data_IF_011620395229
#
_entry.id   IF_011620395229
#
_cell.length_a   1.000
_cell.length_b   1.000
_cell.length_c   1.000
_cell.angle_alpha   90.00
_cell.angle_beta   90.00
_cell.angle_gamma   90.00
#
_symmetry.space_group_name_H-M   'P 1'
#
loop_
_entity.id
_entity.type
_entity.pdbx_description
1 polymer ?
#
# COMPACT_ATOMS: atom_id res chain seq x y z
N UNK A 1 16.33 -4.27 -1.75
CA UNK A 1 15.37 -5.08 -2.46
C UNK A 1 13.85 -5.84 -1.90
N UNK A 2 12.98 -5.02 -1.23
CA UNK A 2 12.00 -6.15 -0.80
C UNK A 2 11.04 -6.47 -1.77
N UNK A 3 10.95 -8.23 -1.42
CA UNK A 3 9.91 -8.54 -2.07
C UNK A 3 8.69 -8.50 -0.95
N UNK A 4 7.47 -7.89 -1.86
CA UNK A 4 6.05 -7.64 -1.08
C UNK A 4 5.16 -8.35 -1.56
N UNK A 5 4.43 -9.10 -0.41
CA UNK A 5 3.03 -9.73 -0.59
C UNK A 5 1.56 -9.40 -0.17
N UNK A 6 0.90 -8.52 -0.30
CA UNK A 6 -0.21 -8.19 -0.78
C UNK A 6 -1.36 -9.17 -0.66
N UNK A 7 -2.00 -9.04 1.19
CA UNK A 7 -2.37 -10.40 1.23
C UNK A 7 -3.77 -9.93 2.22
N UNK A 8 -5.21 -10.55 1.49
CA UNK A 8 -6.62 -10.79 2.31
C UNK A 8 -6.92 -12.19 1.88
N UNK A 9 -7.81 -11.99 3.16
CA UNK A 9 -8.23 -13.75 3.79
C UNK A 9 -10.20 -13.33 4.06
N UNK A 10 -10.69 -14.68 3.19
CA UNK A 10 -12.22 -14.95 3.79
C UNK A 10 -11.91 -15.84 4.57
N UNK A 11 -12.71 -15.52 5.58
CA UNK A 11 -13.51 -16.80 6.98
C UNK A 11 -14.23 -16.73 7.24
N UNK A 12 -15.01 -18.19 7.88
CA UNK A 12 -15.93 -18.31 8.64
C UNK A 12 -16.75 -17.74 8.93
N UNK A 13 -16.35 -16.37 9.66
CA UNK A 13 -16.56 -15.67 10.48
C UNK A 13 -15.60 -14.66 11.06
N UNK A 14 -16.17 -13.73 12.22
CA UNK A 14 -14.76 -12.58 12.72
C UNK A 14 -13.69 -13.36 13.82
N UNK A 15 -13.81 -14.64 14.49
CA UNK A 15 -13.30 -14.72 15.49
C UNK A 15 -12.33 -16.30 15.44
N UNK A 16 -11.34 -16.09 15.02
CA UNK A 16 -10.46 -17.44 14.50
C UNK A 16 -10.41 -17.99 16.63
N UNK A 17 -9.89 -17.71 17.61
CA UNK A 17 -10.39 -18.05 19.06
C UNK A 17 -11.64 -18.69 19.26
N UNK A 18 -12.77 -18.45 18.69
CA UNK A 18 -14.22 -19.19 18.37
C UNK A 18 -13.76 -20.27 17.23
N UNK A 19 -13.12 -20.72 16.78
CA UNK A 19 -13.12 -21.79 15.94
C UNK A 19 -13.85 -21.31 14.29
N UNK A 20 -13.51 -20.21 14.10
CA UNK A 20 -13.88 -19.91 12.56
C UNK A 20 -12.87 -19.63 12.09
N UNK A 21 -12.55 -20.43 10.92
CA UNK A 21 -11.94 -20.88 10.04
C UNK A 21 -11.31 -19.58 8.57
N UNK A 22 -10.28 -20.53 7.80
CA UNK A 22 -9.68 -19.19 6.40
C UNK A 22 -10.03 -20.13 5.39
N UNK A 23 -11.27 -19.83 4.97
CA UNK A 23 -11.71 -20.24 3.55
C UNK A 23 -11.42 -19.60 2.43
N UNK A 24 -10.22 -18.80 2.39
CA UNK A 24 -10.17 -18.56 0.80
C UNK A 24 -8.94 -17.51 1.48
N UNK A 25 -7.62 -17.48 0.46
CA UNK A 25 -6.22 -16.59 0.60
C UNK A 25 -5.76 -16.14 -0.53
N UNK A 26 -5.77 -14.98 -0.94
CA UNK A 26 -5.58 -14.70 -1.85
C UNK A 26 -4.27 -13.69 -1.68
N UNK A 27 -3.30 -13.80 -2.37
CA UNK A 27 -1.90 -13.32 -2.15
C UNK A 27 -1.32 -12.74 -3.87
N UNK A 28 -0.67 -11.18 -3.83
CA UNK A 28 -0.28 -10.65 -5.15
C UNK A 28 1.12 -10.31 -5.02
N UNK A 29 1.88 -10.77 -5.95
CA UNK A 29 3.42 -9.87 -5.81
C UNK A 29 3.32 -9.06 -6.09
N UNK A 30 4.70 -8.13 -5.45
CA UNK A 30 5.20 -6.98 -6.06
C UNK A 30 6.45 -7.33 -5.45
N UNK A 31 7.08 -6.69 -6.53
CA UNK A 31 8.96 -6.47 -6.49
C UNK A 31 9.27 -5.20 -7.45
N UNK A 32 9.51 -4.35 -6.52
CA UNK A 32 10.08 -2.95 -6.90
C UNK A 32 8.58 -1.94 -7.07
N UNK A 33 7.59 -2.51 -6.73
CA UNK A 33 6.21 -1.74 -6.62
C UNK A 33 5.68 -1.93 -8.10
N UNK A 34 5.62 -3.28 -8.84
CA UNK A 34 5.31 -3.87 -9.77
C UNK A 34 4.52 -5.27 -9.27
N UNK A 35 3.63 -5.44 -10.31
CA UNK A 35 2.66 -6.46 -10.00
C UNK A 35 4.19 -7.78 -10.90
N UNK A 36 4.36 -8.93 -10.12
CA UNK A 36 5.07 -10.02 -10.80
C UNK A 36 4.31 -11.07 -11.62
N UNK A 37 2.93 -10.90 -11.42
CA UNK A 37 2.07 -12.37 -11.55
C UNK A 37 2.40 -13.61 -10.73
N UNK A 38 3.63 -13.70 -10.06
CA UNK A 38 3.40 -14.71 -9.36
C UNK A 38 2.51 -14.56 -7.96
N UNK A 39 1.35 -15.03 -8.24
CA UNK A 39 0.52 -15.03 -7.54
C UNK A 39 -0.11 -16.03 -6.53
N UNK A 40 -0.38 -15.99 -5.66
CA UNK A 40 -1.15 -17.00 -4.95
C UNK A 40 -2.55 -17.15 -4.42
N UNK A 41 -3.56 -18.25 -4.86
CA UNK A 41 -5.00 -17.89 -4.93
C UNK A 41 -5.39 -19.13 -4.46
N UNK A 42 -5.76 -19.84 -2.96
CA UNK A 42 -6.26 -20.78 -2.70
C UNK A 42 -7.57 -20.76 -1.72
N UNK A 43 -8.72 -21.86 -2.14
CA UNK A 43 -9.78 -21.93 -1.23
C UNK A 43 -9.77 -23.29 -0.19
N UNK A 44 -9.99 -23.62 1.11
CA UNK A 44 -10.08 -24.14 1.79
C UNK A 44 -11.37 -24.58 2.28
N UNK A 45 -11.13 -25.82 2.39
CA UNK A 45 -12.05 -26.89 3.23
C UNK A 45 -12.08 -26.02 4.38
N UNK A 46 -12.88 -25.54 5.35
CA UNK A 46 -12.98 -25.05 6.85
C UNK A 46 -13.77 -26.64 7.91
N UNK A 47 -14.23 -27.36 6.92
CA UNK A 47 -14.93 -28.48 8.27
C UNK A 47 -15.95 -27.66 8.95
N UNK A 48 -16.85 -26.81 8.76
CA UNK A 48 -17.79 -26.01 9.15
C UNK A 48 -18.30 -25.33 8.05
N UNK A 49 -19.35 -24.85 8.55
CA UNK A 49 -20.33 -23.37 8.17
C UNK A 49 -19.82 -22.67 8.29
N UNK A 50 -19.84 -21.56 7.61
CA UNK A 50 -19.95 -20.11 7.31
C UNK A 50 -20.94 -19.38 8.07
N UNK A 51 -21.03 -18.09 9.12
CA UNK A 51 -22.16 -17.70 9.72
C UNK A 51 -22.91 -16.79 8.14
N UNK A 52 -24.33 -16.62 8.82
CA UNK A 52 -25.03 -15.75 7.60
C UNK A 52 -24.10 -14.81 6.78
N UNK A 53 -23.79 -14.11 7.84
CA UNK A 53 -23.52 -12.51 7.49
C UNK A 53 -21.73 -12.43 6.98
N UNK A 54 -21.35 -14.07 7.11
CA UNK A 54 -19.97 -13.94 6.41
C UNK A 54 -20.03 -14.46 4.90
N UNK A 55 -20.70 -15.44 4.98
CA UNK A 55 -22.10 -15.64 3.31
C UNK A 55 -22.29 -14.81 2.63
N UNK A 56 -23.27 -13.74 3.30
CA UNK A 56 -23.57 -12.69 2.59
C UNK A 56 -22.16 -11.89 2.09
N UNK A 57 -20.96 -11.90 2.25
CA UNK A 57 -19.85 -10.55 2.10
C UNK A 57 -19.19 -11.41 1.26
N UNK A 58 -18.62 -12.92 1.20
CA UNK A 58 -17.66 -13.36 -0.03
C UNK A 58 -18.28 -14.27 -0.65
N UNK A 59 -19.92 -14.83 -0.10
CA UNK A 59 -20.77 -15.49 -1.34
C UNK A 59 -20.21 -17.09 -1.31
N UNK A 60 -19.03 -17.51 -0.61
CA UNK A 60 -18.35 -18.77 -0.79
C UNK A 60 -19.20 -19.74 -0.03
N UNK A 61 -19.80 -20.72 -0.80
CA UNK A 61 -21.06 -21.90 -0.29
C UNK A 61 -20.53 -23.06 0.16
N UNK A 62 -20.88 -23.33 1.66
CA UNK A 62 -20.57 -24.70 2.00
C UNK A 62 -20.27 -26.41 0.88
N UNK A 63 -21.33 -26.09 0.16
CA UNK A 63 -20.96 -26.71 -1.16
C UNK A 63 -20.06 -26.85 -1.93
N UNK A 64 -19.68 -25.52 -1.88
CA UNK A 64 -18.29 -24.95 -2.89
C UNK A 64 -17.14 -25.12 -2.46
N UNK A 65 -17.20 -25.32 -1.12
CA UNK A 65 -15.81 -25.61 -0.13
C UNK A 65 -15.22 -27.21 0.04
N UNK A 66 -16.75 -27.57 0.35
CA UNK A 66 -16.33 -29.22 0.88
C UNK A 66 -15.19 -29.83 -0.05
N UNK A 67 -15.08 -29.86 -1.32
CA UNK A 67 -14.08 -30.73 -2.14
C UNK A 67 -12.63 -29.97 -2.19
N UNK A 68 -12.55 -28.82 -1.76
CA UNK A 68 -11.25 -27.82 -1.30
C UNK A 68 -10.44 -28.54 -0.39
N UNK A 69 -9.01 -28.58 -0.37
CA UNK A 69 -8.26 -28.96 0.66
C UNK A 69 -8.17 -28.11 1.71
N UNK A 70 -7.93 -28.98 3.08
CA UNK A 70 -7.76 -28.14 4.62
C UNK A 70 -6.78 -27.51 4.79
N UNK A 71 -6.44 -26.69 5.37
CA UNK A 71 -5.41 -25.08 5.48
C UNK A 71 -4.23 -26.23 5.78
N UNK A 72 -4.04 -27.39 6.94
CA UNK A 72 -3.17 -28.00 7.58
C UNK A 72 -2.14 -29.08 5.87
N UNK A 73 -3.25 -29.42 4.98
CA UNK A 73 -2.70 -29.89 4.07
C UNK A 73 -1.69 -28.89 3.53
N UNK A 74 -2.39 -27.66 2.90
CA UNK A 74 -1.26 -26.47 2.01
C UNK A 74 -0.56 -25.63 3.10
N UNK A 75 -0.62 -25.93 3.98
CA UNK A 75 -0.20 -25.14 5.02
C UNK A 75 1.63 -24.81 4.81
N UNK A 76 2.34 -26.26 4.37
CA UNK A 76 3.96 -25.73 3.77
C UNK A 76 3.80 -25.24 2.89
N UNK A 77 3.22 -25.15 2.16
CA UNK A 77 2.84 -24.48 0.83
C UNK A 77 2.94 -22.80 0.81
N UNK A 78 1.95 -22.39 1.83
CA UNK A 78 1.66 -21.41 2.11
C UNK A 78 2.80 -20.60 2.76
N UNK A 79 3.65 -21.40 3.88
CA UNK A 79 4.73 -21.01 4.75
C UNK A 79 6.02 -20.21 3.44
N UNK A 80 6.32 -21.67 2.85
CA UNK A 80 6.97 -21.41 1.71
C UNK A 80 7.07 -20.16 0.40
N UNK A 81 5.67 -19.96 0.18
CA UNK A 81 5.85 -18.92 -0.89
C UNK A 81 5.71 -17.67 0.04
N UNK A 82 5.20 -17.10 1.14
CA UNK A 82 4.80 -16.38 2.54
C UNK A 82 6.75 -15.98 2.79
N UNK A 83 7.56 -16.71 2.93
CA UNK A 83 9.05 -16.70 3.17
C UNK A 83 9.28 -15.57 2.97
N UNK A 84 10.11 -14.95 3.91
CA UNK A 84 11.06 -13.64 3.95
C UNK A 84 10.67 -12.64 3.15
N UNK A 85 9.42 -12.52 2.65
CA UNK A 85 8.54 -11.02 2.50
C UNK A 85 8.06 -10.87 3.28
N UNK A 86 8.21 -9.29 3.12
CA UNK A 86 7.52 -8.33 3.85
C UNK A 86 5.55 -8.54 3.37
N UNK A 87 4.97 -8.44 4.39
CA UNK A 87 3.75 -8.22 4.16
C UNK A 87 2.56 -7.18 4.22
N UNK A 88 1.65 -7.00 3.04
CA UNK A 88 1.02 -5.68 3.27
C UNK A 88 -0.87 -6.17 3.07
N UNK A 89 -1.14 -5.78 4.53
CA UNK A 89 -2.49 -6.00 4.80
C UNK A 89 -3.30 -4.81 5.01
N UNK A 90 -4.74 -5.09 4.78
CA UNK A 90 -5.78 -3.84 5.31
C UNK A 90 -6.42 -4.44 6.68
N UNK A 91 -5.89 -4.18 7.91
CA UNK A 91 -6.32 -4.26 8.79
C UNK A 91 -5.70 -6.04 9.65
N UNK A 92 -4.41 -5.49 8.87
CA UNK A 92 -3.53 -7.07 9.41
C UNK A 92 -3.27 -7.64 10.67
N UNK A 93 -4.47 -7.27 12.07
CA UNK A 93 -4.57 -7.81 13.14
C UNK A 93 -5.55 -9.03 12.55
N UNK A 94 -6.20 -9.20 11.93
CA UNK A 94 -7.64 -9.97 11.29
C UNK A 94 -7.06 -10.98 11.02
N UNK A 95 -6.46 -10.98 9.72
CA UNK A 95 -5.46 -12.24 9.14
C UNK A 95 -4.66 -12.71 9.51
N UNK A 96 -3.88 -12.09 10.28
CA UNK A 96 -2.59 -12.48 11.02
C UNK A 96 -3.42 -13.60 12.50
N UNK A 97 -4.28 -12.81 12.81
CA UNK A 97 -4.71 -13.60 13.78
C UNK A 97 -5.58 -15.17 13.33
N UNK A 98 -5.76 -14.78 12.14
CA UNK A 98 -6.50 -15.68 11.24
C UNK A 98 -5.02 -17.00 11.03
N UNK A 99 -4.77 -16.22 10.37
CA UNK A 99 -3.05 -17.45 9.74
C UNK A 99 -2.44 -17.77 11.07
N UNK A 100 -2.11 -17.21 12.10
CA UNK A 100 -1.54 -17.55 13.32
C UNK A 100 -2.13 -19.04 13.84
N UNK A 101 -3.90 -18.95 14.40
CA UNK A 101 -4.30 -19.77 14.65
C UNK A 101 -4.74 -21.28 13.44
N UNK A 102 -4.25 -21.26 12.20
CA UNK A 102 -4.11 -22.07 11.19
C UNK A 102 -2.89 -22.59 11.12
N UNK A 103 -2.09 -22.12 11.43
CA UNK A 103 -1.03 -22.80 12.27
C UNK A 103 -0.48 -23.14 13.35
N UNK A 104 -1.25 -22.90 14.19
CA UNK A 104 -1.07 -23.37 14.94
C UNK A 104 -2.00 -25.15 15.11
N UNK A 105 -3.06 -24.89 14.96
CA UNK A 105 -3.79 -26.16 14.25
C UNK A 105 -2.82 -26.95 13.25
N UNK A 106 -2.09 -27.07 12.95
CA UNK A 106 -1.54 -27.54 11.74
C UNK A 106 -0.18 -27.94 12.39
N UNK A 107 -0.11 -27.77 14.03
CA UNK A 107 1.18 -27.63 14.51
C UNK A 107 2.38 -26.84 14.12
N UNK A 108 2.59 -25.96 12.95
CA UNK A 108 3.54 -25.31 13.09
C UNK A 108 3.63 -23.81 13.10
N UNK A 109 4.78 -23.25 12.84
CA UNK A 109 5.35 -22.16 14.03
C UNK A 109 4.67 -21.07 12.98
N UNK A 110 4.53 -19.85 14.55
CA UNK A 110 3.86 -18.42 13.63
C UNK A 110 4.08 -17.92 12.81
N UNK A 111 3.27 -17.15 12.18
CA UNK A 111 3.55 -16.35 10.96
C UNK A 111 4.84 -15.86 11.16
N UNK A 112 5.08 -14.57 12.05
CA UNK A 112 6.18 -13.98 12.23
C UNK A 112 7.39 -14.73 12.17
N UNK A 113 7.59 -16.06 11.95
CA UNK A 113 9.05 -16.44 12.41
C UNK A 113 9.60 -16.92 10.99
N UNK A 114 8.98 -16.51 9.81
CA UNK A 114 9.11 -17.18 8.65
C UNK A 114 8.97 -15.84 7.10
N UNK A 115 8.05 -14.80 8.44
CA UNK A 115 8.35 -13.43 7.14
C UNK A 115 8.57 -12.36 8.14
N UNK A 116 9.00 -11.54 7.12
CA UNK A 116 9.63 -10.24 7.19
C UNK A 116 8.91 -9.31 8.36
N UNK A 117 8.79 -7.62 7.64
CA UNK A 117 7.85 -7.04 8.25
C UNK A 117 5.79 -7.09 7.87
N UNK A 118 5.53 -6.84 8.59
CA UNK A 118 3.65 -6.99 8.58
C UNK A 118 3.41 -5.51 8.65
N UNK A 119 3.05 -5.07 7.54
CA UNK A 119 2.67 -3.20 7.30
C UNK A 119 1.04 -3.58 6.96
N UNK A 120 0.46 -2.87 8.52
CA UNK A 120 -1.18 -2.55 8.00
C UNK A 120 -1.66 -1.40 7.82
N UNK A 121 -2.10 -1.39 6.01
CA UNK A 121 -2.24 0.03 5.29
C UNK A 121 -3.48 0.43 5.75
N UNK A 122 -4.58 -0.05 6.55
CA UNK A 122 -5.34 0.66 7.91
C UNK A 122 -4.94 1.48 8.64
N UNK A 123 -4.00 1.34 9.49
CA UNK A 123 -2.89 2.07 10.42
C UNK A 123 -2.57 3.31 9.03
N UNK A 124 -1.86 2.82 7.84
CA UNK A 124 -1.22 4.23 7.27
C UNK A 124 -1.97 4.70 7.13
N UNK A 125 -3.23 4.87 6.59
CA UNK A 125 -4.37 5.34 6.08
C UNK A 125 -4.70 6.05 7.15
N UNK A 126 -4.79 5.81 8.10
CA UNK A 126 -5.63 6.36 9.17
C UNK A 126 -4.56 7.64 9.53
N UNK A 127 -3.34 7.74 9.78
CA UNK A 127 -2.19 8.53 9.90
C UNK A 127 -2.51 9.48 8.69
N UNK A 128 -2.29 9.13 7.38
CA UNK A 128 -2.43 10.39 6.47
C UNK A 128 -3.88 10.80 6.03
N UNK A 129 -4.88 10.37 6.72
CA UNK A 129 -6.18 10.45 6.53
C UNK A 129 -7.53 10.74 7.88
N UNK A 130 -6.65 11.16 8.53
CA UNK A 130 -7.40 11.45 9.95
C UNK A 130 -8.77 11.74 9.90
N UNK A 131 -9.89 10.91 10.71
CA UNK A 131 -11.01 11.37 10.47
C UNK A 131 -12.24 11.14 9.56
N UNK A 132 -11.52 10.19 8.72
CA UNK A 132 -11.95 10.22 7.80
C UNK A 132 -12.17 8.44 6.94
N UNK A 133 -12.75 8.04 6.24
CA UNK A 133 -13.37 6.34 6.22
C UNK A 133 -12.18 5.59 5.43
N UNK A 134 -11.53 5.12 5.91
CA UNK A 134 -10.29 4.65 5.42
C UNK A 134 -10.50 2.82 5.10
N UNK A 135 -11.73 2.42 4.87
CA UNK A 135 -11.85 0.87 4.83
C UNK A 135 -11.40 0.76 3.36
N UNK A 136 -10.93 -0.36 2.70
CA UNK A 136 -10.52 -0.67 1.32
C UNK A 136 -11.40 -0.10 0.01
N UNK A 137 -12.71 -0.19 0.14
CA UNK A 137 -13.91 0.66 -0.61
C UNK A 137 -13.55 1.50 -0.53
N UNK A 138 -13.39 2.59 0.51
CA UNK A 138 -13.11 3.91 0.68
C UNK A 138 -11.72 4.76 -0.01
N UNK A 139 -11.04 3.51 0.14
CA UNK A 139 -9.26 3.48 -0.44
C UNK A 139 -9.61 3.96 -1.98
N UNK A 140 -10.07 2.62 -2.17
CA UNK A 140 -10.25 2.67 -3.73
C UNK A 140 -10.71 3.55 -4.41
N UNK A 141 -11.97 4.22 -3.90
CA UNK A 141 -12.88 5.54 -4.18
C UNK A 141 -11.87 6.97 -4.39
N UNK A 142 -10.88 6.93 -2.84
CA UNK A 142 -10.51 7.76 -3.05
C UNK A 142 -8.90 8.30 -4.41
N UNK A 143 -8.79 6.71 -4.33
CA UNK A 143 -7.90 6.83 -5.53
C UNK A 143 -8.13 6.78 -6.92
N UNK A 144 -9.05 6.80 -7.32
CA UNK A 144 -9.83 5.67 -8.17
C UNK A 144 -9.28 4.35 -9.01
N UNK A 145 -9.48 3.81 -8.09
CA UNK A 145 -8.92 2.40 -8.15
C UNK A 145 -10.62 1.94 -8.82
N UNK A 146 -10.56 0.90 -9.94
CA UNK A 146 -12.13 0.31 -10.62
C UNK A 146 -12.13 -0.86 -9.58
N UNK A 147 -12.61 -0.82 -8.96
CA UNK A 147 -13.94 -2.06 -8.51
C UNK A 147 -14.91 -2.80 -9.20
N UNK A 148 -15.55 -2.10 -10.22
CA UNK A 148 -16.73 -2.60 -11.12
C UNK A 148 -16.97 -3.97 -10.73
N UNK A 149 -15.60 -4.90 -10.87
CA UNK A 149 -16.00 -6.28 -10.54
C UNK A 149 -16.15 -7.03 -9.49
N UNK A 150 -16.36 -6.17 -8.95
CA UNK A 150 -16.58 -6.80 -7.34
C UNK A 150 -17.77 -6.46 -7.21
N UNK A 151 -18.29 -8.05 -7.35
CA UNK A 151 -19.59 -8.40 -7.20
C UNK A 151 -19.84 -9.01 -5.37
N UNK A 152 -18.97 -9.67 -4.78
CA UNK A 152 -18.67 -10.22 -3.53
C UNK A 152 -17.12 -10.30 -3.53
N UNK A 153 -16.77 -9.97 -1.98
CA UNK A 153 -15.49 -9.89 -1.68
C UNK A 153 -14.63 -11.37 -1.45
N UNK A 154 -13.51 -11.03 -2.09
CA UNK A 154 -12.87 -12.49 -2.70
C UNK A 154 -11.28 -11.93 -2.71
N UNK A 155 -11.01 -12.76 -1.37
CA UNK A 155 -9.03 -12.51 -1.15
C UNK A 155 -8.87 -12.13 -1.99
N UNK A 156 -8.27 -13.09 -3.17
CA UNK A 156 -7.51 -12.54 -4.62
C UNK A 156 -7.72 -11.28 -4.88
N UNK A 157 -9.15 -10.95 -5.45
CA UNK A 157 -9.55 -9.82 -5.81
C UNK A 157 -9.41 -8.55 -4.85
N UNK A 158 -9.46 -8.57 -3.61
CA UNK A 158 -9.29 -7.46 -2.40
C UNK A 158 -7.97 -7.46 -2.22
N UNK A 159 -7.14 -8.51 -2.44
CA UNK A 159 -5.48 -8.34 -2.43
C UNK A 159 -4.94 -7.42 -3.63
N UNK A 160 -5.57 -7.97 -4.92
CA UNK A 160 -5.19 -7.12 -6.02
C UNK A 160 -5.09 -5.67 -5.97
N UNK A 161 -6.59 -4.92 -5.27
CA UNK A 161 -7.57 -3.63 -5.42
C UNK A 161 -6.37 -3.08 -3.90
N UNK A 162 -6.13 -3.86 -2.90
CA UNK A 162 -4.84 -3.59 -2.26
C UNK A 162 -3.81 -3.31 -2.62
N UNK A 163 -3.08 -3.84 -3.60
CA UNK A 163 -2.13 -3.27 -4.31
C UNK A 163 -1.95 -1.86 -4.54
N UNK A 164 -3.01 -1.83 -5.48
CA UNK A 164 -2.87 -0.66 -6.17
C UNK A 164 -3.22 0.48 -5.14
N UNK A 165 -4.26 0.16 -3.89
CA UNK A 165 -4.58 1.71 -3.23
C UNK A 165 -3.04 1.45 -2.38
N UNK A 166 -1.76 0.33 -1.99
CA UNK A 166 -1.11 0.35 -1.55
C UNK A 166 0.04 1.30 -2.06
N UNK A 167 0.03 0.93 -3.84
CA UNK A 167 1.24 1.66 -4.71
C UNK A 167 0.32 3.08 -4.95
N UNK A 168 -0.57 3.89 -4.57
CA UNK A 168 -1.11 4.99 -4.69
C UNK A 168 -0.80 5.56 -3.24
N UNK A 169 -1.31 5.25 -2.06
CA UNK A 169 -0.99 5.88 -0.96
C UNK A 169 0.35 5.74 -0.60
N UNK A 170 1.37 5.07 -0.80
CA UNK A 170 2.59 5.25 -0.88
C UNK A 170 3.36 6.15 -1.98
N UNK A 171 2.92 6.35 -2.85
CA UNK A 171 3.37 7.39 -3.72
C UNK A 171 4.06 8.67 -3.52
N UNK A 172 3.70 9.28 -2.61
CA UNK A 172 3.97 10.91 -1.87
C UNK A 172 5.53 10.35 -0.70
N UNK A 173 5.62 9.04 -0.23
CA UNK A 173 6.68 9.33 0.61
C UNK A 173 8.00 8.90 0.09
N UNK A 174 8.55 8.49 -1.11
CA UNK A 174 9.77 8.18 -1.65
C UNK A 174 10.32 9.76 -1.87
N UNK A 175 9.63 10.83 -1.94
CA UNK A 175 9.75 11.98 -2.51
C UNK A 175 10.65 12.37 -1.41
N UNK A 176 10.45 12.51 -0.02
CA UNK A 176 10.51 13.31 0.97
C UNK A 176 11.80 12.94 2.06
N UNK A 177 12.11 11.76 1.46
CA UNK A 177 13.09 10.89 2.57
C UNK A 177 14.59 11.55 1.63
N UNK A 178 14.66 12.69 1.52
CA UNK A 178 16.13 13.23 1.95
C UNK A 178 16.31 12.94 3.40
N UNK A 179 16.82 12.43 3.36
CA UNK A 179 17.93 12.04 5.12
C UNK A 179 18.52 12.98 5.24
N UNK A 180 18.28 13.99 6.08
CA UNK A 180 19.15 15.18 6.65
C UNK A 180 19.68 14.77 8.10
N UNK A 181 19.45 13.26 7.96
CA UNK A 181 20.49 13.22 9.89
C UNK A 181 21.17 11.85 9.35
N UNK A 182 21.18 11.36 8.46
CA UNK A 182 22.89 10.07 8.36
C UNK A 182 24.27 10.85 8.49
N UNK A 183 24.50 11.40 9.70
CA UNK A 183 26.18 11.63 9.69
C UNK A 183 26.55 9.90 9.87
N UNK A 184 26.51 9.20 9.60
CA UNK A 184 27.16 7.93 9.32
C UNK A 184 27.72 7.56 7.65
N UNK A 185 28.79 7.55 7.80
CA UNK A 185 29.66 7.08 6.65
C UNK A 185 29.27 5.87 5.98
N UNK A 186 28.21 5.44 5.06
CA UNK A 186 27.55 4.56 4.37
C UNK A 186 29.05 4.71 3.37
N UNK A 187 29.37 3.09 3.63
CA UNK A 187 30.52 2.67 2.43
C UNK A 187 29.80 2.68 1.39
N UNK A 188 29.42 3.17 0.80
CA UNK A 188 29.08 3.22 -0.72
C UNK A 188 30.14 4.73 -1.62
N UNK A 189 30.26 4.28 -2.58
CA UNK A 189 31.24 5.82 -3.29
C UNK A 189 29.78 6.53 -3.70
N UNK A 190 29.75 7.62 -2.79
CA UNK A 190 28.73 9.05 -3.00
C UNK A 190 29.75 9.31 -4.39
N UNK A 191 29.09 9.13 -5.59
CA UNK A 191 29.41 10.12 -6.83
C UNK A 191 29.36 11.38 -6.51
N UNK A 192 30.13 12.59 -5.89
CA UNK A 192 30.05 13.73 -6.08
C UNK A 192 30.15 14.11 -7.33
N UNK A 193 29.18 14.26 -8.07
CA UNK A 193 29.24 15.07 -9.25
C UNK A 193 29.22 16.83 -8.60
N UNK A 194 31.04 17.11 -9.60
CA UNK A 194 30.72 18.33 -9.51
C UNK A 194 30.44 19.29 -10.32
N UNK A 195 29.57 19.76 -9.97
CA UNK A 195 28.53 19.95 -11.54
C UNK A 195 29.14 21.55 -11.58
N UNK A 196 30.47 21.62 -10.99
CA UNK A 196 31.18 23.35 -12.08
C UNK A 196 31.93 22.72 -12.82
N UNK A 197 32.08 21.35 -13.33
CA UNK A 197 32.61 20.83 -14.12
C UNK A 197 31.57 20.88 -15.89
N UNK A 198 30.79 21.02 -15.61
CA UNK A 198 29.59 21.38 -16.76
C UNK A 198 29.03 22.98 -16.87
N UNK A 199 29.69 23.51 -18.12
CA UNK A 199 28.66 24.46 -18.43
C UNK A 199 27.20 23.89 -18.66
N UNK A 200 26.40 24.41 -17.95
CA UNK A 200 24.89 24.37 -17.90
C UNK A 200 24.16 25.66 -18.84
N UNK A 201 23.02 25.46 -19.17
CA UNK A 201 23.04 26.58 -20.17
C UNK A 201 22.24 27.62 -19.07
N UNK A 202 22.31 28.72 -19.11
CA UNK A 202 21.45 29.30 -18.21
C UNK A 202 20.31 29.77 -19.37
N UNK A 203 19.10 29.45 -18.78
CA UNK A 203 17.62 29.89 -19.47
C UNK A 203 17.51 31.17 -19.39
N UNK A 204 17.60 32.19 -19.91
CA UNK A 204 16.95 33.55 -19.66
C UNK A 204 15.53 33.71 -20.11
N UNK A 205 14.45 34.82 -19.76
CA UNK A 205 13.03 34.74 -20.01
C UNK A 205 14.00 36.04 -21.52
N UNK A 206 12.46 35.30 -21.81
CA UNK A 206 12.24 36.47 -23.55
C UNK A 206 11.76 37.32 -23.13
N UNK A 207 11.83 38.35 -23.89
CA UNK A 207 10.95 39.85 -23.38
C UNK A 207 9.70 39.69 -23.46
N UNK A 208 8.86 38.75 -23.92
CA UNK A 208 7.46 38.09 -24.22
C UNK A 208 7.36 37.58 -22.73
N UNK A 209 7.85 36.99 -21.97
CA UNK A 209 7.93 36.39 -20.71
C UNK A 209 8.24 37.28 -19.61
N UNK A 210 9.42 38.33 -20.13
CA UNK A 210 9.16 38.86 -18.80
C UNK A 210 7.62 40.17 -18.86
N UNK A 211 7.44 40.54 -20.14
CA UNK A 211 5.92 41.44 -20.19
C UNK A 211 4.75 40.72 -19.73
N UNK A 212 4.49 39.53 -20.15
CA UNK A 212 3.69 39.08 -19.38
C UNK A 212 3.89 38.43 -17.94
N UNK A 213 4.79 38.27 -17.62
CA UNK A 213 5.33 38.37 -16.07
C UNK A 213 5.26 39.73 -15.21
N UNK A 214 5.13 40.37 -15.58
CA UNK A 214 5.06 42.28 -15.33
C UNK A 214 3.43 42.27 -15.30
N UNK A 215 2.57 42.11 -16.40
CA UNK A 215 1.30 42.44 -16.21
C UNK A 215 0.21 41.07 -15.22
N UNK A 216 0.81 40.32 -15.18
CA UNK A 216 0.53 39.28 -13.87
C UNK A 216 1.02 40.26 -12.61
N UNK A 217 2.00 40.48 -12.42
CA UNK A 217 2.38 41.23 -10.94
C UNK A 217 1.89 42.65 -10.88
N UNK A 218 1.31 43.30 -12.08
CA UNK A 218 0.23 44.79 -11.58
C UNK A 218 -0.81 44.04 -11.54
N UNK A 219 -1.40 42.80 -11.83
CA UNK A 219 -2.85 42.43 -11.40
C UNK A 219 -2.58 42.25 -10.22
N UNK A 220 -1.88 41.66 -9.49
CA UNK A 220 -1.48 41.15 -8.42
C UNK A 220 -1.55 42.41 -7.27
N UNK A 221 -0.49 43.50 -7.34
CA UNK A 221 -0.66 45.04 -6.82
C UNK A 221 -2.17 45.39 -6.65
N UNK A 222 -2.95 45.30 -7.65
CA UNK A 222 -4.08 45.71 -7.61
C UNK A 222 -5.32 44.98 -6.79
N UNK A 223 -4.95 43.99 -6.56
CA UNK A 223 -5.64 42.92 -5.69
C UNK A 223 -5.20 42.94 -4.53
N UNK A 224 -3.99 42.97 -4.22
CA UNK A 224 -3.05 43.08 -2.80
C UNK A 224 -2.91 44.68 -2.00
N UNK A 225 -3.24 45.60 -2.47
CA UNK A 225 -3.24 47.08 -2.47
C UNK A 225 -1.67 47.21 -1.96
N UNK A 226 -1.23 46.97 -3.37
CA UNK A 226 0.59 47.18 -3.38
C UNK A 226 1.65 46.05 -2.62
N UNK A 227 1.41 44.76 -2.09
CA UNK A 227 1.76 44.06 -1.41
C UNK A 227 2.10 42.74 -1.92
N UNK A 228 2.31 42.65 -3.31
CA UNK A 228 2.97 41.60 -3.74
C UNK A 228 4.39 41.19 -3.28
N UNK A 229 4.46 40.35 -2.88
CA UNK A 229 5.57 39.55 -2.12
C UNK A 229 7.11 39.79 -3.30
N UNK A 230 6.28 38.95 -4.42
CA UNK A 230 7.40 39.31 -5.68
C UNK A 230 8.51 40.59 -5.81
N UNK A 231 7.43 41.70 -5.77
CA UNK A 231 8.32 42.87 -6.09
C UNK A 231 9.54 43.42 -4.74
N UNK A 232 8.78 42.72 -3.27
CA UNK A 232 9.81 43.28 -2.13
C UNK A 232 10.88 41.95 -1.82
N UNK A 233 10.41 41.06 -2.70
CA UNK A 233 11.60 40.55 -2.33
C UNK A 233 12.73 40.39 -3.65
N UNK A 234 12.62 41.31 -5.02
CA UNK A 234 13.34 41.98 -5.92
C UNK A 234 13.95 42.93 -5.35
N UNK A 235 12.96 44.49 -4.28
CA UNK A 235 14.25 45.29 -3.82
C UNK A 235 14.81 44.60 -2.36
N UNK A 236 15.19 43.60 -2.11
CA UNK A 236 16.10 42.96 -1.08
C UNK A 236 16.89 42.57 -1.86
N UNK A 237 17.01 41.67 -3.00
CA UNK A 237 18.10 41.36 -3.95
C UNK A 237 18.56 42.12 -4.38
N UNK A 238 19.00 43.85 -4.12
CA UNK A 238 19.69 44.95 -4.99
C UNK A 238 20.09 45.68 -4.12
N UNK A 239 19.57 45.52 -2.74
CA UNK A 239 20.41 45.96 -1.68
C UNK A 239 21.40 45.33 -0.60
#
# INVERSE_FOLDING_TARGET
MSRLIVLDTETTGLSAENGDRIIELGCVELFNRKLTGNDLHIYFNPERESHEDALKVHGLTTDFLRDKPKFATLAQDVIEYLRDAELIIHNAAFDVGFLNKELELAGLPPLASFVGEVTDTLAMAKAVYPGKRNSLDALCDRFGVDRSNRTFHGAKLDAQLLADVYINLTRGQDALLIDVTSNEPAHGTVLVIDLSAFELPVLVATEHELAAHEDVLVQLDKSSNGRTLFRQAAEKAVA
#
